data_IF_005550307139
#
_entry.id   IF_005550307139
#
_cell.length_a   1.000
_cell.length_b   1.000
_cell.length_c   1.000
_cell.angle_alpha   90.00
_cell.angle_beta   90.00
_cell.angle_gamma   90.00
#
_symmetry.space_group_name_H-M   'P 1'
#
loop_
_entity.id
_entity.type
_entity.pdbx_description
1 polymer ?
#
# COMPACT_ATOMS: atom_id res chain seq x y z
N UNK A 1 -3.89 19.07 45.06
CA UNK A 1 -5.57 18.41 44.85
C UNK A 1 -5.12 18.12 43.64
N UNK A 2 -5.61 19.11 42.83
CA UNK A 2 -6.37 19.32 41.74
C UNK A 2 -5.56 18.45 41.12
N UNK A 3 -4.44 18.68 40.81
CA UNK A 3 -2.90 17.92 40.39
C UNK A 3 -3.44 16.89 40.22
N UNK A 4 -3.95 16.07 40.98
CA UNK A 4 -4.22 15.26 41.06
C UNK A 4 -4.93 14.60 40.02
N UNK A 5 -6.04 15.09 40.07
CA UNK A 5 -6.88 15.14 39.54
C UNK A 5 -6.15 15.08 37.77
N UNK A 6 -5.71 15.69 38.30
CA UNK A 6 -5.52 15.73 36.57
C UNK A 6 -4.40 14.95 36.06
N UNK A 7 -3.62 14.19 36.59
CA UNK A 7 -2.84 13.51 36.28
C UNK A 7 -4.15 12.32 35.87
N UNK A 8 -4.84 12.37 36.43
CA UNK A 8 -5.57 11.29 36.21
C UNK A 8 -6.09 11.40 34.80
N UNK A 9 -6.26 12.52 34.31
CA UNK A 9 -6.73 13.04 33.18
C UNK A 9 -6.03 12.38 32.33
N UNK A 10 -4.71 12.70 32.76
CA UNK A 10 -4.22 12.44 31.51
C UNK A 10 -4.20 11.11 31.59
N UNK A 11 -3.85 10.62 32.41
CA UNK A 11 -4.12 8.71 31.89
C UNK A 11 -5.09 8.53 31.21
N UNK A 12 -5.99 9.05 30.13
CA UNK A 12 -6.57 9.03 29.27
C UNK A 12 -5.57 7.85 28.56
N UNK A 13 -4.80 7.73 28.55
CA UNK A 13 -4.28 6.76 27.62
C UNK A 13 -4.64 5.52 28.09
N UNK A 14 -4.48 5.52 29.65
CA UNK A 14 -4.63 4.48 30.02
C UNK A 14 -6.19 3.86 29.97
N UNK A 15 -6.45 4.28 29.60
CA UNK A 15 -8.17 4.11 29.47
C UNK A 15 -7.93 2.51 28.35
N UNK A 16 -7.01 3.07 27.14
CA UNK A 16 -7.21 1.67 26.44
C UNK A 16 -5.94 0.61 26.80
N UNK A 17 -6.26 -0.32 27.49
CA UNK A 17 -5.11 -1.37 27.54
C UNK A 17 -4.33 -1.37 26.61
N UNK A 18 -3.24 -2.09 26.54
CA UNK A 18 -2.57 -2.28 24.94
C UNK A 18 -2.69 -3.17 24.86
N UNK A 19 -2.98 -4.20 25.60
CA UNK A 19 -3.33 -5.65 25.09
C UNK A 19 -5.03 -5.43 24.18
N UNK A 20 -5.62 -4.75 24.76
CA UNK A 20 -7.09 -4.85 23.83
C UNK A 20 -6.40 -4.64 22.63
N UNK A 21 -5.46 -3.34 22.70
CA UNK A 21 -5.05 -2.72 21.46
C UNK A 21 -4.61 -4.08 20.77
N UNK A 22 -3.44 -4.70 20.96
CA UNK A 22 -3.09 -5.60 20.15
C UNK A 22 -3.80 -6.88 19.65
N UNK A 23 -5.02 -7.22 20.85
CA UNK A 23 -5.95 -8.51 20.67
C UNK A 23 -6.53 -8.34 19.68
N UNK A 24 -6.91 -6.67 19.47
CA UNK A 24 -8.45 -6.95 18.04
C UNK A 24 -7.22 -6.09 17.24
N UNK A 25 -6.56 -6.40 16.97
CA UNK A 25 -5.89 -5.69 15.76
C UNK A 25 -4.85 -6.77 15.44
N UNK A 26 -5.49 -7.37 13.44
CA UNK A 26 -4.60 -8.38 12.75
C UNK A 26 -2.87 -8.39 12.56
N UNK A 27 -2.39 -9.12 12.97
CA UNK A 27 -0.96 -9.44 12.79
C UNK A 27 -0.57 -8.22 11.23
N UNK A 28 0.07 -8.20 11.52
CA UNK A 28 0.64 -7.45 10.46
C UNK A 28 1.24 -7.82 9.03
N UNK A 29 1.47 -9.17 9.28
CA UNK A 29 1.96 -9.87 8.39
C UNK A 29 0.48 -10.32 7.32
N UNK A 30 -0.84 -10.22 8.42
CA UNK A 30 -2.09 -10.58 7.50
C UNK A 30 -2.88 -9.50 6.78
N UNK A 31 -2.32 -8.25 6.78
CA UNK A 31 -2.40 -6.48 6.09
C UNK A 31 -2.56 -7.50 4.59
N UNK A 32 -3.63 -7.05 3.98
CA UNK A 32 -3.86 -7.32 2.59
C UNK A 32 -3.72 -5.95 2.29
N UNK A 33 -2.78 -6.14 0.81
CA UNK A 33 -2.76 -4.72 0.29
C UNK A 33 -3.61 -4.52 -0.32
N UNK A 34 -4.48 -5.15 -0.99
CA UNK A 34 -5.95 -4.84 -1.95
C UNK A 34 -6.64 -3.79 -0.93
N UNK A 35 -6.76 -4.61 0.30
CA UNK A 35 -7.98 -3.60 0.99
C UNK A 35 -7.09 -2.38 1.76
N UNK A 36 -6.29 -2.42 1.60
CA UNK A 36 -5.67 -1.12 2.03
C UNK A 36 -5.85 -0.29 0.51
N UNK A 37 -5.33 -0.65 -0.31
CA UNK A 37 -5.94 0.09 -0.97
C UNK A 37 -7.08 1.03 -1.21
N UNK A 38 -8.26 0.02 -1.29
CA UNK A 38 -9.65 0.32 -1.34
C UNK A 38 -9.72 0.86 -0.17
N UNK A 39 -9.53 1.44 0.92
CA UNK A 39 -9.85 2.32 1.91
C UNK A 39 -8.40 3.55 1.39
N UNK A 40 -8.11 3.42 0.56
CA UNK A 40 -6.89 4.68 0.70
C UNK A 40 -7.60 5.55 -0.92
N UNK A 41 -8.52 4.67 -1.84
CA UNK A 41 -8.64 5.63 -2.95
C UNK A 41 -10.17 5.56 -3.33
N UNK A 42 -10.74 5.98 -3.63
CA UNK A 42 -11.99 6.01 -4.07
C UNK A 42 -12.84 5.32 -4.48
N UNK A 43 -13.87 4.42 -4.75
CA UNK A 43 -14.32 3.22 -5.67
C UNK A 43 -14.38 3.45 -7.37
N UNK A 44 -14.13 4.79 -8.23
CA UNK A 44 -13.25 4.72 -9.59
C UNK A 44 -12.19 4.48 -9.64
N UNK A 45 -11.15 5.35 -8.94
CA UNK A 45 -9.39 5.12 -8.57
C UNK A 45 -9.35 2.98 -8.11
N UNK A 46 -10.17 2.94 -7.25
CA UNK A 46 -9.72 1.55 -6.70
C UNK A 46 -9.71 0.69 -7.73
N UNK A 47 -11.23 0.92 -8.41
CA UNK A 47 -11.31 -0.44 -9.77
C UNK A 47 -10.19 -0.29 -10.80
N UNK A 48 -10.00 1.05 -10.90
CA UNK A 48 -8.81 1.18 -12.23
C UNK A 48 -7.72 0.38 -11.13
N UNK A 49 -6.87 0.86 -10.24
CA UNK A 49 -5.86 0.56 -9.50
C UNK A 49 -5.99 -1.24 -9.41
N UNK A 50 -7.26 -1.43 -9.43
CA UNK A 50 -7.74 -3.23 -9.30
C UNK A 50 -7.49 -4.29 -10.54
N UNK A 51 -7.93 -3.29 -11.85
CA UNK A 51 -7.32 -3.82 -13.18
C UNK A 51 -6.37 -3.65 -13.62
N UNK A 52 -5.63 -2.45 -13.37
CA UNK A 52 -3.96 -2.39 -13.51
C UNK A 52 -3.19 -3.78 -12.66
N UNK A 53 -3.14 -3.69 -11.14
CA UNK A 53 -2.27 -4.82 -10.90
C UNK A 53 -2.85 -5.88 -10.67
N UNK A 54 -4.04 -6.31 -11.28
CA UNK A 54 -4.04 -7.42 -11.83
C UNK A 54 -4.11 -7.86 -12.93
N UNK A 55 -3.75 -6.94 -14.33
CA UNK A 55 -2.61 -7.47 -15.55
C UNK A 55 -1.41 -7.36 -14.76
N UNK A 56 -0.88 -6.67 -13.91
CA UNK A 56 0.50 -6.70 -13.63
C UNK A 56 1.17 -8.05 -12.83
N UNK A 57 1.08 -7.94 -11.68
CA UNK A 57 1.11 -9.03 -10.82
C UNK A 57 -0.01 -10.15 -10.64
N UNK A 58 -1.25 -9.47 -10.77
CA UNK A 58 -2.59 -10.16 -10.00
C UNK A 58 -2.45 -10.05 -8.35
N UNK A 59 -1.74 -8.92 -8.10
CA UNK A 59 -2.09 -8.70 -6.94
C UNK A 59 -0.67 -9.53 -5.79
N UNK A 60 0.21 -10.13 -6.85
CA UNK A 60 1.11 -11.20 -6.03
C UNK A 60 2.58 -10.37 -5.64
N UNK A 61 2.93 -10.10 -4.33
CA UNK A 61 4.12 -9.32 -3.80
C UNK A 61 5.32 -10.20 -4.81
N UNK A 62 5.67 -11.13 -4.76
CA UNK A 62 6.51 -12.25 -4.98
C UNK A 62 6.76 -12.26 -6.64
N UNK A 63 5.35 -12.02 -7.59
CA UNK A 63 5.56 -11.71 -9.13
C UNK A 63 6.69 -11.47 -9.68
N UNK A 64 7.54 -11.92 -10.29
CA UNK A 64 8.56 -11.50 -11.09
C UNK A 64 8.75 -11.56 -12.32
N UNK A 65 9.05 -10.51 -13.32
CA UNK A 65 9.21 -10.95 -14.76
C UNK A 65 10.33 -11.60 -15.17
N UNK A 66 10.16 -12.30 -16.28
CA UNK A 66 11.38 -13.37 -16.35
C UNK A 66 12.30 -12.69 -17.03
N UNK A 67 12.06 -11.85 -18.08
CA UNK A 67 12.86 -11.08 -18.85
C UNK A 67 13.66 -9.21 -18.29
N UNK A 68 12.50 -8.90 -17.37
CA UNK A 68 13.42 -7.72 -16.86
C UNK A 68 13.59 -7.79 -15.45
N UNK A 69 13.90 -6.71 -14.76
CA UNK A 69 14.07 -6.29 -13.47
C UNK A 69 12.66 -6.26 -12.26
N UNK A 70 11.34 -6.26 -13.66
CA UNK A 70 10.23 -5.54 -13.19
C UNK A 70 9.69 -7.08 -11.39
N UNK A 71 9.13 -6.38 -10.86
CA UNK A 71 8.48 -7.29 -9.53
C UNK A 71 7.62 -6.48 -9.07
N UNK A 72 7.15 -7.48 -7.89
CA UNK A 72 6.00 -7.39 -6.82
C UNK A 72 5.02 -6.87 -7.48
N UNK A 73 3.80 -6.24 -6.48
CA UNK A 73 2.50 -6.02 -7.00
C UNK A 73 2.62 -4.40 -7.92
N UNK A 74 3.46 -4.16 -8.39
CA UNK A 74 3.31 -2.90 -9.46
C UNK A 74 4.20 -3.19 -10.32
N UNK A 75 4.81 -4.58 -10.61
CA UNK A 75 6.33 -4.76 -11.55
C UNK A 75 6.94 -3.60 -11.90
N UNK A 76 7.41 -2.97 -10.64
CA UNK A 76 8.25 -1.80 -10.61
C UNK A 76 9.55 -2.52 -11.06
N UNK A 77 10.88 -1.67 -11.98
CA UNK A 77 11.96 -2.36 -12.39
C UNK A 77 12.88 -1.63 -10.99
N UNK A 78 13.80 -2.60 -11.03
CA UNK A 78 14.72 -2.44 -9.29
C UNK A 78 15.05 -0.62 -9.29
N UNK A 79 15.27 0.38 -10.41
CA UNK A 79 15.65 1.30 -10.24
C UNK A 79 14.53 2.30 -10.16
N UNK A 80 13.44 1.95 -10.36
CA UNK A 80 12.28 2.75 -10.23
C UNK A 80 12.23 2.90 -9.11
N UNK A 81 11.72 1.18 -8.23
CA UNK A 81 12.04 0.99 -6.85
C UNK A 81 12.97 1.48 -5.88
N UNK A 82 14.17 1.68 -6.33
CA UNK A 82 14.58 2.18 -5.62
C UNK A 82 14.95 3.55 -5.56
N UNK A 83 14.46 4.33 -6.52
CA UNK A 83 14.22 5.70 -6.20
C UNK A 83 12.86 6.09 -5.40
N UNK A 84 12.56 4.83 -5.06
CA UNK A 84 11.70 5.27 -4.10
C UNK A 84 11.11 4.84 -3.04
N UNK A 85 12.67 4.49 -2.56
CA UNK A 85 13.01 3.74 -1.30
C UNK A 85 12.47 2.62 -0.91
N UNK A 86 12.17 1.73 -2.18
CA UNK A 86 11.51 0.29 -2.01
C UNK A 86 12.40 -1.03 -2.71
N UNK A 87 12.82 -2.05 -1.89
CA UNK A 87 13.32 -3.01 -1.92
C UNK A 87 12.48 -4.34 -2.43
N UNK A 88 13.29 -5.32 -2.78
CA UNK A 88 12.37 -5.97 -3.42
C UNK A 88 11.87 -6.75 -2.64
N UNK A 89 12.35 -7.32 -1.16
CA UNK A 89 11.78 -7.71 -0.09
C UNK A 89 10.92 -7.23 0.75
N UNK A 90 10.22 -6.09 0.33
CA UNK A 90 9.29 -5.18 1.07
C UNK A 90 8.19 -6.10 1.34
N UNK A 91 6.99 -5.31 2.14
CA UNK A 91 5.63 -6.13 2.49
C UNK A 91 5.22 -5.62 1.40
N UNK A 92 4.34 -6.37 1.33
CA UNK A 92 2.66 -5.68 0.17
C UNK A 92 2.60 -4.39 -0.10
N UNK A 93 2.14 -4.36 1.29
CA UNK A 93 1.88 -2.99 1.71
C UNK A 93 2.88 -1.99 1.43
N UNK A 94 3.74 -2.07 1.88
CA UNK A 94 5.17 -1.19 0.87
C UNK A 94 5.33 -1.16 -0.56
N UNK A 95 4.91 -2.11 -1.41
CA UNK A 95 5.12 -2.34 -2.20
C UNK A 95 3.95 -1.49 -2.58
N UNK A 96 2.69 -1.87 -2.41
CA UNK A 96 1.61 -0.96 -3.20
C UNK A 96 1.94 0.72 -2.91
N UNK A 97 2.07 1.05 -2.01
CA UNK A 97 2.61 2.64 -1.66
C UNK A 97 3.38 3.17 -2.87
N UNK A 98 4.95 2.54 -2.54
CA UNK A 98 5.72 2.72 -3.69
C UNK A 98 4.66 2.55 -5.50
N UNK A 99 3.98 1.86 -5.56
CA UNK A 99 3.38 1.73 -6.69
C UNK A 99 2.83 2.84 -6.73
N UNK A 100 1.60 3.48 -5.70
CA UNK A 100 0.27 4.57 -5.77
C UNK A 100 1.61 5.70 -5.94
N UNK A 101 2.41 5.60 -5.47
CA UNK A 101 3.67 6.90 -5.69
C UNK A 101 4.14 6.92 -6.87
N UNK A 102 4.39 6.46 -7.53
CA UNK A 102 4.69 5.95 -8.84
C UNK A 102 3.94 6.70 -10.30
N UNK A 103 2.41 5.82 -9.84
CA UNK A 103 1.32 6.05 -10.16
C UNK A 103 0.83 8.07 -10.30
N UNK A 104 1.23 8.12 -9.19
CA UNK A 104 1.02 9.67 -9.04
C UNK A 104 1.60 10.13 -9.09
N UNK A 105 3.18 10.02 -9.73
CA UNK A 105 4.30 10.92 -10.18
C UNK A 105 4.15 10.94 -11.96
N UNK A 106 3.69 9.68 -12.90
CA UNK A 106 3.62 9.54 -13.93
C UNK A 106 2.45 9.82 -14.41
N UNK A 107 1.06 9.53 -14.05
CA UNK A 107 0.04 9.33 -14.56
C UNK A 107 -0.87 9.87 -13.84
N UNK A 108 -0.73 10.45 -13.33
CA UNK A 108 -1.62 11.41 -11.75
C UNK A 108 -2.34 10.39 -10.36
N UNK A 109 -3.23 9.70 -11.28
CA UNK A 109 -4.69 8.52 -10.81
C UNK A 109 -4.16 7.26 -11.45
N UNK A 110 -4.56 6.44 -10.72
CA UNK A 110 -4.48 5.06 -11.13
C UNK A 110 -5.64 5.02 -12.54
N UNK A 111 -6.66 5.56 -12.48
CA UNK A 111 -7.20 5.74 -13.88
C UNK A 111 -6.94 5.94 -14.94
N UNK A 112 -5.76 7.00 -14.81
CA UNK A 112 -4.75 7.69 -15.93
C UNK A 112 -3.87 6.48 -16.48
N UNK A 113 -2.96 5.94 -15.44
CA UNK A 113 -2.23 5.06 -15.48
C UNK A 113 -2.91 3.60 -16.18
N UNK A 114 -4.16 3.50 -15.47
CA UNK A 114 -5.16 1.81 -16.18
C UNK A 114 -5.12 2.37 -17.74
N UNK A 115 -5.18 3.41 -18.33
CA UNK A 115 -5.61 3.88 -19.29
C UNK A 115 -4.37 4.04 -20.19
N UNK A 116 -3.33 4.43 -19.85
CA UNK A 116 -2.47 4.25 -20.34
C UNK A 116 -1.71 2.74 -21.08
N UNK A 117 -2.21 2.27 -19.84
CA UNK A 117 -1.58 0.78 -20.18
C UNK A 117 -2.76 -0.04 -21.15
N UNK A 118 -3.31 0.30 -20.61
CA UNK A 118 -4.67 0.03 -22.07
C UNK A 118 -4.26 0.77 -23.77
N UNK A 119 -3.55 1.33 -23.84
CA UNK A 119 -3.01 1.92 -25.16
C UNK A 119 -1.62 1.22 -25.03
N UNK A 120 -0.61 1.26 -24.29
CA UNK A 120 1.03 0.80 -24.88
C UNK A 120 1.11 -0.57 -23.93
N UNK A 121 0.46 -1.22 -23.16
CA UNK A 121 0.90 -2.34 -22.62
C UNK A 121 1.61 -2.49 -21.19
N UNK A 122 1.63 -0.90 -20.98
CA UNK A 122 2.76 -0.60 -19.58
C UNK A 122 2.20 0.60 -18.96
N UNK A 123 2.71 0.69 -17.75
CA UNK A 123 2.37 2.07 -17.39
C UNK A 123 3.89 2.63 -16.48
#
# INVERSE_FOLDING_TARGET
LLAVFIQAGITTDQAIPEQIIYKDRPPLMSVNAKEVAKDLLNPEQFLCLTKLIGKESAWNPKAENPVSTASGIGQLLDSTASSLGMKKSDSAVSQLVATLSYISRRHSTPCGAWKHFQKKGFY
#
